data_IF_710511619477
#
_entry.id   IF_710511619477
#
_cell.length_a   1.000
_cell.length_b   1.000
_cell.length_c   1.000
_cell.angle_alpha   90.00
_cell.angle_beta   90.00
_cell.angle_gamma   90.00
#
_symmetry.space_group_name_H-M   'P 1'
#
loop_
_entity.id
_entity.type
_entity.pdbx_description
1 polymer ?
#
# COMPACT_ATOMS: atom_id res chain seq x y z
N UNK A 1 -42.15 -30.93 -5.46
CA UNK A 1 -41.18 -30.00 -4.80
C UNK A 1 -39.82 -29.95 -5.17
N UNK A 2 -39.50 -31.44 -5.78
CA UNK A 2 -37.88 -31.20 -6.12
C UNK A 2 -37.72 -31.04 -7.55
N UNK A 3 -39.01 -30.99 -8.42
CA UNK A 3 -38.84 -31.13 -9.58
C UNK A 3 -38.80 -29.61 -10.23
N UNK A 4 -38.87 -28.52 -9.40
CA UNK A 4 -39.15 -26.95 -9.68
C UNK A 4 -38.15 -26.64 -9.48
N UNK A 5 -37.06 -26.97 -8.87
CA UNK A 5 -36.13 -26.24 -8.99
C UNK A 5 -34.94 -26.72 -9.87
N UNK A 6 -35.14 -27.95 -10.32
CA UNK A 6 -33.92 -28.58 -11.01
C UNK A 6 -34.09 -27.93 -12.69
N UNK A 7 -35.49 -27.65 -13.07
CA UNK A 7 -35.84 -27.25 -14.15
C UNK A 7 -35.11 -25.53 -14.18
N UNK A 8 -35.15 -24.41 -13.47
CA UNK A 8 -34.78 -23.40 -12.94
C UNK A 8 -33.34 -23.42 -13.17
N UNK A 9 -32.56 -24.55 -12.64
CA UNK A 9 -31.01 -24.70 -12.58
C UNK A 9 -30.50 -25.17 -13.90
N UNK A 10 -31.45 -25.66 -14.56
CA UNK A 10 -30.61 -26.52 -15.70
C UNK A 10 -30.81 -25.71 -16.86
N UNK A 11 -31.62 -24.33 -16.92
CA UNK A 11 -32.00 -23.77 -17.89
C UNK A 11 -30.74 -22.44 -17.65
N UNK A 12 -30.48 -22.27 -16.61
CA UNK A 12 -29.54 -20.84 -16.26
C UNK A 12 -28.15 -21.35 -16.52
N UNK A 13 -28.05 -22.83 -15.94
CA UNK A 13 -26.49 -23.63 -16.26
C UNK A 13 -25.93 -23.31 -17.70
N UNK A 14 -26.71 -24.05 -18.56
CA UNK A 14 -26.76 -24.17 -19.91
C UNK A 14 -26.65 -22.54 -20.30
N UNK A 15 -27.27 -21.51 -20.03
CA UNK A 15 -27.02 -20.85 -20.66
C UNK A 15 -25.71 -20.01 -20.48
N UNK A 16 -24.81 -20.34 -19.34
CA UNK A 16 -23.64 -19.73 -19.17
C UNK A 16 -22.74 -20.74 -19.60
N UNK A 17 -22.90 -22.01 -19.83
CA UNK A 17 -21.62 -22.99 -20.55
C UNK A 17 -21.79 -22.07 -22.12
N UNK A 18 -22.92 -21.65 -22.97
CA UNK A 18 -23.02 -21.61 -24.15
C UNK A 18 -22.39 -20.22 -24.44
N UNK A 19 -22.14 -18.96 -23.03
CA UNK A 19 -21.47 -18.25 -23.85
C UNK A 19 -19.84 -18.23 -24.22
N UNK A 20 -19.72 -18.01 -25.86
CA UNK A 20 -18.40 -17.93 -26.06
C UNK A 20 -16.73 -16.89 -25.22
N UNK A 21 -17.23 -16.15 -23.84
CA UNK A 21 -16.63 -16.15 -23.06
C UNK A 21 -16.81 -16.68 -22.00
N UNK A 22 -15.94 -17.41 -21.01
CA UNK A 22 -15.63 -17.60 -19.77
C UNK A 22 -15.42 -16.53 -18.97
N UNK A 23 -16.69 -15.61 -18.27
CA UNK A 23 -16.63 -15.15 -17.55
C UNK A 23 -15.75 -15.70 -15.89
N UNK A 24 -15.23 -15.28 -15.43
CA UNK A 24 -14.86 -15.78 -13.99
C UNK A 24 -16.12 -15.18 -13.33
N UNK A 25 -16.48 -16.01 -12.63
CA UNK A 25 -17.56 -15.72 -11.93
C UNK A 25 -17.41 -15.47 -10.47
N UNK A 26 -17.09 -14.40 -9.67
CA UNK A 26 -16.80 -14.34 -8.63
C UNK A 26 -18.03 -15.30 -7.56
N UNK A 27 -17.57 -15.87 -6.63
CA UNK A 27 -18.74 -16.17 -5.78
C UNK A 27 -19.01 -14.99 -4.58
N UNK A 28 -20.58 -14.52 -4.28
CA UNK A 28 -20.79 -13.56 -3.21
C UNK A 28 -21.86 -14.19 -2.53
N UNK A 29 -21.61 -14.21 -1.79
CA UNK A 29 -23.23 -14.49 -0.33
C UNK A 29 -24.19 -13.26 0.03
N UNK A 30 -23.56 -11.90 -0.66
CA UNK A 30 -24.45 -11.13 0.18
C UNK A 30 -24.83 -11.09 -1.15
N UNK A 31 -25.56 -11.41 -2.52
CA UNK A 31 -26.56 -10.97 -3.34
C UNK A 31 -27.43 -12.07 -3.31
N UNK A 32 -28.54 -11.69 -2.67
CA UNK A 32 -29.64 -12.74 -3.10
C UNK A 32 -30.25 -13.22 -4.08
N UNK A 33 -30.29 -12.26 -5.16
CA UNK A 33 -30.51 -12.81 -6.53
C UNK A 33 -29.40 -13.42 -7.11
N UNK A 34 -28.39 -13.49 -7.14
CA UNK A 34 -27.03 -14.26 -8.03
C UNK A 34 -26.81 -15.51 -7.84
N UNK A 35 -28.25 -16.54 -7.33
CA UNK A 35 -28.49 -17.73 -6.83
C UNK A 35 -27.17 -18.54 -6.68
N UNK A 36 -25.86 -18.00 -6.09
CA UNK A 36 -24.71 -18.75 -5.77
C UNK A 36 -25.17 -19.64 -4.41
N UNK A 37 -25.91 -19.01 -3.17
CA UNK A 37 -26.40 -19.89 -2.41
C UNK A 37 -27.73 -20.39 -2.31
N UNK A 38 -28.37 -20.65 -3.25
CA UNK A 38 -29.45 -21.51 -4.01
C UNK A 38 -28.47 -23.07 -4.42
N UNK A 39 -27.44 -22.74 -4.85
CA UNK A 39 -27.19 -23.66 -5.69
C UNK A 39 -26.06 -24.55 -4.48
N UNK A 40 -25.40 -23.58 -3.46
CA UNK A 40 -24.57 -24.37 -2.40
C UNK A 40 -25.45 -25.08 -1.77
N UNK A 41 -26.55 -24.84 -1.39
CA UNK A 41 -27.87 -25.63 -0.64
C UNK A 41 -28.14 -26.56 -1.10
N UNK A 42 -28.31 -26.20 -2.17
CA UNK A 42 -29.04 -27.74 -3.69
C UNK A 42 -27.49 -28.75 -3.04
N UNK A 43 -26.37 -28.27 -3.24
CA UNK A 43 -25.52 -29.22 -3.68
C UNK A 43 -25.09 -29.79 -2.37
N UNK A 44 -24.86 -28.82 -1.07
CA UNK A 44 -24.68 -29.39 0.08
C UNK A 44 -25.86 -30.36 0.10
N UNK A 45 -27.35 -30.27 0.23
CA UNK A 45 -28.22 -31.14 0.51
C UNK A 45 -28.31 -32.47 -0.36
N UNK A 46 -27.96 -32.07 -1.34
CA UNK A 46 -27.42 -33.57 -2.20
C UNK A 46 -26.30 -34.41 -1.72
N UNK A 47 -25.24 -33.44 -1.51
CA UNK A 47 -24.15 -34.65 -0.84
C UNK A 47 -24.49 -35.27 0.79
N UNK A 48 -25.19 -34.28 1.13
CA UNK A 48 -26.08 -34.61 2.56
C UNK A 48 -26.63 -35.71 2.41
N UNK A 49 -27.57 -36.32 1.81
CA UNK A 49 -28.32 -37.21 1.46
C UNK A 49 -27.27 -38.55 1.22
N UNK A 50 -26.62 -38.46 0.43
CA UNK A 50 -25.47 -39.32 -0.10
C UNK A 50 -25.24 -40.07 0.97
N UNK A 51 -25.20 -39.75 2.49
CA UNK A 51 -24.31 -40.25 3.57
C UNK A 51 -25.17 -39.88 4.73
N UNK A 52 -26.66 -39.84 4.42
CA UNK A 52 -27.52 -39.95 5.48
C UNK A 52 -27.98 -38.95 6.48
N UNK A 53 -27.20 -37.80 6.21
CA UNK A 53 -26.63 -36.78 6.88
C UNK A 53 -28.01 -35.63 7.12
N UNK A 54 -28.99 -35.09 7.92
CA UNK A 54 -29.76 -33.95 7.70
C UNK A 54 -30.07 -32.86 6.68
N UNK A 55 -30.67 -32.60 5.54
CA UNK A 55 -30.51 -31.13 5.00
C UNK A 55 -30.44 -30.37 5.94
N UNK A 56 -29.72 -29.07 5.93
CA UNK A 56 -29.23 -27.66 6.05
C UNK A 56 -30.09 -26.83 5.51
N UNK A 57 -30.60 -25.85 5.81
CA UNK A 57 -31.86 -24.82 5.56
C UNK A 57 -30.85 -24.10 4.80
N UNK A 58 -31.40 -22.96 3.93
CA UNK A 58 -30.56 -22.03 3.20
C UNK A 58 -29.79 -21.16 3.94
N UNK A 59 -30.43 -20.53 4.83
CA UNK A 59 -29.77 -19.74 5.92
C UNK A 59 -28.77 -20.40 6.43
N UNK A 60 -28.85 -21.22 7.21
CA UNK A 60 -27.08 -21.99 7.44
C UNK A 60 -26.20 -22.10 6.49
N UNK A 61 -26.47 -22.58 5.07
CA UNK A 61 -25.76 -22.52 4.37
C UNK A 61 -24.66 -21.47 3.86
N UNK A 62 -25.51 -20.08 4.17
CA UNK A 62 -25.49 -18.62 3.87
C UNK A 62 -24.33 -18.31 4.76
N UNK A 63 -24.75 -18.69 6.17
CA UNK A 63 -23.86 -18.41 6.92
C UNK A 63 -22.47 -18.83 7.04
N UNK A 64 -22.77 -20.00 7.04
CA UNK A 64 -20.81 -21.39 7.07
C UNK A 64 -20.33 -20.81 5.76
N UNK A 65 -21.37 -20.83 4.51
CA UNK A 65 -20.45 -20.67 3.00
C UNK A 65 -19.78 -19.15 3.23
N UNK A 66 -20.89 -17.84 4.22
CA UNK A 66 -20.10 -16.60 3.81
C UNK A 66 -19.33 -16.35 5.22
N UNK A 67 -18.99 -17.43 5.76
CA UNK A 67 -18.12 -17.23 7.65
C UNK A 67 -18.46 -15.74 7.95
N UNK A 68 -19.97 -15.58 7.82
CA UNK A 68 -20.62 -14.78 8.88
C UNK A 68 -20.16 -14.63 10.35
N UNK A 69 -19.89 -14.07 11.45
CA UNK A 69 -19.98 -14.28 12.45
C UNK A 69 -21.11 -13.88 12.91
N UNK A 70 -22.36 -14.61 13.84
CA UNK A 70 -23.44 -13.89 14.65
C UNK A 70 -22.94 -13.00 15.17
N UNK A 71 -23.86 -11.75 15.14
CA UNK A 71 -23.65 -10.62 16.01
C UNK A 71 -25.35 -10.69 16.66
N UNK A 72 -25.12 -11.05 18.02
CA UNK A 72 -26.27 -10.98 18.86
C UNK A 72 -26.03 -9.62 19.95
N UNK A 73 -27.39 -9.18 19.42
CA UNK A 73 -27.57 -7.86 19.98
C UNK A 73 -27.10 -7.71 21.65
N UNK A 74 -27.73 -8.13 22.27
CA UNK A 74 -27.37 -8.09 23.89
C UNK A 74 -25.85 -8.51 23.85
N UNK A 75 -25.04 -9.39 23.25
CA UNK A 75 -23.92 -9.18 22.95
C UNK A 75 -22.72 -7.84 22.93
N UNK A 76 -23.40 -7.60 21.32
CA UNK A 76 -22.91 -5.82 21.21
C UNK A 76 -23.53 -4.99 22.13
N UNK A 77 -24.12 -4.66 22.54
CA UNK A 77 -24.83 -3.99 23.72
C UNK A 77 -23.69 -4.31 25.31
N UNK A 78 -23.64 -5.52 25.37
CA UNK A 78 -22.44 -5.52 26.29
C UNK A 78 -21.08 -5.01 26.04
N UNK A 79 -20.51 -4.91 24.78
CA UNK A 79 -19.69 -4.69 24.59
C UNK A 79 -19.29 -3.21 24.23
N UNK A 80 -20.52 -2.57 23.91
CA UNK A 80 -20.68 -1.36 23.77
C UNK A 80 -20.26 -0.44 24.85
N UNK A 81 -21.00 -1.30 25.92
CA UNK A 81 -21.03 -0.86 27.85
C UNK A 81 -19.92 -0.62 27.99
N UNK A 82 -19.16 -1.87 27.66
CA UNK A 82 -17.54 -1.69 28.19
C UNK A 82 -16.80 -0.78 27.35
N UNK A 83 -16.94 -0.52 25.99
CA UNK A 83 -16.16 0.59 25.31
C UNK A 83 -16.50 2.06 26.02
N UNK A 84 -18.12 2.00 26.34
CA UNK A 84 -18.21 3.44 27.11
C UNK A 84 -17.23 3.67 28.23
N UNK A 85 -16.98 2.97 29.25
CA UNK A 85 -16.52 2.85 30.36
C UNK A 85 -14.63 3.49 30.07
N UNK A 86 -14.44 2.60 28.40
CA UNK A 86 -12.78 2.76 28.51
C UNK A 86 -12.68 4.13 28.15
N UNK A 87 -13.88 4.90 26.87
CA UNK A 87 -14.43 5.79 26.86
C UNK A 87 -14.47 7.32 27.42
N UNK A 88 -15.34 7.27 28.55
CA UNK A 88 -15.16 7.77 30.08
C UNK A 88 -14.00 7.81 30.44
N UNK A 89 -13.18 7.18 30.88
CA UNK A 89 -11.51 7.38 31.57
C UNK A 89 -10.73 8.21 30.49
N UNK A 90 -10.71 8.49 29.17
CA UNK A 90 -10.35 9.09 28.04
C UNK A 90 -10.52 10.68 28.47
N UNK A 91 -12.50 10.63 28.62
CA UNK A 91 -13.01 12.03 28.71
C UNK A 91 -12.30 12.68 30.06
N UNK A 92 -12.51 12.29 30.91
CA UNK A 92 -11.67 11.98 32.49
C UNK A 92 -10.38 12.35 32.53
N UNK A 93 -9.35 12.24 31.59
CA UNK A 93 -8.22 12.68 31.38
C UNK A 93 -7.34 11.45 31.83
N UNK A 94 -7.59 9.90 32.43
CA UNK A 94 -6.99 9.04 32.92
C UNK A 94 -5.50 9.03 32.11
N UNK A 95 -5.29 9.00 30.60
CA UNK A 95 -4.57 9.12 29.83
C UNK A 95 -3.34 9.46 30.48
N UNK A 96 -3.41 10.61 31.09
CA UNK A 96 -2.07 11.28 32.02
C UNK A 96 -1.32 10.54 32.80
N UNK A 97 -2.08 9.46 33.74
CA UNK A 97 -1.84 8.53 34.60
C UNK A 97 -1.32 7.45 34.12
N UNK A 98 -1.00 7.06 32.96
CA UNK A 98 -0.60 5.96 32.80
C UNK A 98 -1.56 4.77 31.63
N UNK A 99 -1.05 3.87 31.18
CA UNK A 99 -1.50 3.15 30.33
C UNK A 99 -2.15 2.22 31.53
N UNK A 100 -1.72 1.95 32.06
CA UNK A 100 -2.34 0.61 33.19
C UNK A 100 -3.50 0.69 33.84
N UNK A 101 -4.12 2.14 33.47
CA UNK A 101 -5.68 2.55 33.48
C UNK A 101 -6.76 1.93 32.65
N UNK A 102 -6.05 1.90 31.61
CA UNK A 102 -7.03 0.74 30.46
C UNK A 102 -7.05 -0.30 30.00
N UNK A 103 -8.15 -0.57 30.19
CA UNK A 103 -8.22 -2.04 30.10
C UNK A 103 -8.99 -3.34 29.14
N UNK A 104 -8.59 -4.16 28.54
CA UNK A 104 -9.00 -5.15 27.73
C UNK A 104 -9.93 -5.83 28.46
N UNK A 105 -11.36 -5.97 27.90
CA UNK A 105 -12.14 -7.16 28.36
C UNK A 105 -12.50 -7.93 27.31
N UNK A 106 -12.85 -9.27 28.08
CA UNK A 106 -12.90 -10.28 27.71
C UNK A 106 -14.39 -10.44 28.08
N UNK A 107 -15.37 -10.52 27.23
CA UNK A 107 -17.17 -11.68 27.70
C UNK A 107 -17.05 -12.91 26.75
N UNK A 108 -16.96 -14.12 27.90
CA UNK A 108 -17.72 -15.57 27.09
C UNK A 108 -18.86 -16.01 27.63
N UNK A 109 -19.89 -15.71 26.69
CA UNK A 109 -21.22 -16.45 27.34
C UNK A 109 -21.76 -18.03 27.25
N UNK A 110 -20.36 -18.75 26.82
CA UNK A 110 -20.50 -19.86 26.93
C UNK A 110 -19.90 -20.65 27.83
N UNK A 111 -19.05 -19.62 28.83
CA UNK A 111 -18.52 -20.66 29.87
C UNK A 111 -19.07 -20.07 31.18
N UNK A 112 -18.95 -20.68 32.42
CA UNK A 112 -19.89 -20.11 33.35
C UNK A 112 -19.95 -19.23 34.24
N UNK A 113 -19.41 -19.11 35.58
CA UNK A 113 -18.77 -17.85 36.15
C UNK A 113 -17.68 -17.15 36.02
N UNK A 114 -16.94 -17.98 34.99
CA UNK A 114 -15.60 -16.98 34.67
C UNK A 114 -15.56 -16.30 33.22
N UNK A 115 -16.90 -15.53 33.10
CA UNK A 115 -17.21 -15.15 31.92
C UNK A 115 -16.58 -14.03 31.48
N UNK A 116 -16.50 -12.91 32.31
CA UNK A 116 -15.34 -11.99 32.28
C UNK A 116 -14.10 -11.80 32.92
N UNK A 117 -13.38 -11.36 31.93
CA UNK A 117 -12.36 -10.68 32.49
C UNK A 117 -11.64 -9.55 32.01
N UNK A 118 -10.54 -8.97 32.83
CA UNK A 118 -9.99 -7.88 32.34
C UNK A 118 -8.44 -8.14 32.20
N UNK A 119 -7.75 -7.77 31.46
CA UNK A 119 -6.46 -7.21 31.75
C UNK A 119 -5.39 -6.29 30.53
N UNK A 120 -4.60 -5.71 31.58
CA UNK A 120 -3.79 -5.01 30.59
C UNK A 120 -3.58 -5.11 29.24
N UNK A 121 -3.36 -4.24 28.67
CA UNK A 121 -2.87 -4.69 27.18
C UNK A 121 -1.49 -4.56 27.05
N UNK A 122 -1.17 -5.40 26.25
CA UNK A 122 0.40 -5.69 25.58
C UNK A 122 1.16 -4.15 25.41
N UNK A 123 1.82 -3.62 25.86
CA UNK A 123 2.66 -2.84 25.50
C UNK A 123 2.92 -2.73 24.01
N UNK A 124 3.10 -1.40 23.01
CA UNK A 124 3.14 -1.92 21.83
C UNK A 124 4.97 -2.06 21.52
N UNK A 125 4.94 -2.87 20.60
CA UNK A 125 6.27 -3.15 19.87
C UNK A 125 7.41 -1.79 19.67
N UNK A 126 8.26 -1.78 20.32
CA UNK A 126 9.46 -0.83 20.09
C UNK A 126 10.24 -1.24 19.02
N UNK A 127 10.31 -0.50 18.29
CA UNK A 127 10.94 -0.32 17.22
C UNK A 127 12.28 0.75 17.16
N UNK A 128 13.42 0.67 16.97
CA UNK A 128 15.26 1.41 17.09
C UNK A 128 16.00 1.68 15.98
N UNK A 129 15.72 2.73 15.66
CA UNK A 129 16.48 3.34 14.69
C UNK A 129 18.36 2.85 14.53
N UNK A 130 19.24 2.06 14.95
CA UNK A 130 20.02 0.61 15.50
C UNK A 130 20.69 1.67 16.77
N UNK A 131 21.75 0.87 16.95
CA UNK A 131 22.76 0.84 18.28
C UNK A 131 23.21 1.91 18.30
N UNK A 132 23.91 2.23 17.29
CA UNK A 132 24.92 3.16 16.83
C UNK A 132 24.73 4.38 15.79
N UNK A 133 23.57 4.66 16.43
CA UNK A 133 22.74 6.02 15.81
C UNK A 133 23.27 6.89 16.86
N UNK A 134 23.94 8.45 16.51
CA UNK A 134 24.18 9.14 18.10
C UNK A 134 22.98 9.29 18.62
N UNK A 135 21.88 9.16 18.48
CA UNK A 135 20.81 9.39 19.48
C UNK A 135 19.93 8.04 18.83
N UNK A 136 19.72 7.11 19.43
CA UNK A 136 18.89 6.19 18.39
C UNK A 136 17.74 6.21 19.57
N UNK A 137 16.64 6.71 18.47
CA UNK A 137 15.12 6.87 18.38
C UNK A 137 14.60 5.82 18.49
N UNK A 138 13.65 5.69 19.72
CA UNK A 138 12.65 4.78 20.09
C UNK A 138 11.08 4.97 19.38
N UNK A 139 10.66 4.31 19.03
CA UNK A 139 9.22 4.37 18.30
C UNK A 139 8.45 3.34 17.90
N UNK A 140 7.07 3.25 18.17
CA UNK A 140 5.82 2.16 18.27
C UNK A 140 5.15 2.22 16.81
N UNK A 141 4.71 1.22 16.39
CA UNK A 141 3.87 1.41 14.98
C UNK A 141 2.62 2.14 15.00
N UNK A 142 2.16 2.48 16.44
CA UNK A 142 1.04 3.94 17.14
C UNK A 142 1.47 5.52 16.92
N UNK A 143 2.82 5.73 16.82
CA UNK A 143 3.80 7.13 16.69
C UNK A 143 3.52 7.02 15.35
N UNK A 144 3.63 8.86 15.80
CA UNK A 144 3.50 9.44 14.19
C UNK A 144 4.42 10.76 14.04
N UNK A 145 4.73 11.15 13.02
CA UNK A 145 5.85 12.38 12.91
C UNK A 145 4.84 13.52 12.76
N UNK A 146 4.62 14.39 13.01
CA UNK A 146 4.04 15.48 12.82
C UNK A 146 4.77 17.17 12.33
N UNK A 147 4.70 17.09 11.17
CA UNK A 147 5.50 18.16 10.22
C UNK A 147 4.68 18.99 10.51
N UNK A 148 4.38 20.79 10.85
CA UNK A 148 4.11 21.33 10.64
C UNK A 148 4.74 22.71 9.80
N UNK A 149 4.54 22.98 9.05
CA UNK A 149 4.74 24.42 8.38
C UNK A 149 3.97 25.34 7.96
N UNK A 150 3.75 26.87 8.83
CA UNK A 150 3.02 27.25 8.45
C UNK A 150 3.28 28.45 7.81
N UNK A 151 4.59 29.09 7.35
CA UNK A 151 5.01 30.06 6.50
C UNK A 151 6.11 29.51 5.16
N UNK A 152 6.83 28.66 5.32
CA UNK A 152 7.55 28.04 3.85
C UNK A 152 6.79 26.95 3.75
N UNK A 153 6.63 26.13 2.97
CA UNK A 153 6.72 24.86 2.74
C UNK A 153 7.87 24.23 2.52
N UNK A 154 7.78 22.87 2.94
CA UNK A 154 9.35 22.42 2.67
C UNK A 154 9.55 21.81 1.15
N UNK A 155 10.53 21.64 0.62
CA UNK A 155 10.77 20.84 -0.29
C UNK A 155 10.98 19.62 0.03
N UNK A 156 10.98 18.62 -1.22
CA UNK A 156 11.19 17.24 -0.59
C UNK A 156 12.05 16.56 -0.72
N UNK A 157 13.79 17.76 -0.63
CA UNK A 157 14.98 17.56 -0.28
C UNK A 157 15.02 17.84 0.70
N UNK A 158 14.48 18.36 1.61
CA UNK A 158 14.44 19.04 2.86
C UNK A 158 13.90 18.38 3.80
N UNK A 159 12.43 17.56 3.20
CA UNK A 159 11.83 16.58 4.15
C UNK A 159 12.79 15.87 4.25
N UNK A 160 14.05 14.75 3.33
CA UNK A 160 14.71 13.69 3.36
C UNK A 160 15.88 14.12 4.33
N UNK A 161 16.06 15.49 3.84
CA UNK A 161 17.32 15.84 4.82
C UNK A 161 16.72 15.79 6.55
N UNK A 162 15.51 16.31 6.61
CA UNK A 162 15.26 16.33 8.12
C UNK A 162 14.95 14.68 8.45
N UNK A 163 14.48 14.21 8.20
CA UNK A 163 14.28 12.72 8.46
C UNK A 163 15.27 11.82 8.40
N UNK A 164 16.42 12.19 7.74
CA UNK A 164 17.72 11.41 7.73
C UNK A 164 18.77 11.71 9.23
N UNK A 165 18.35 13.11 8.81
CA UNK A 165 18.96 13.79 10.36
C UNK A 165 18.42 13.32 11.86
N UNK A 166 17.56 13.75 11.43
CA UNK A 166 16.48 13.57 12.96
C UNK A 166 16.29 12.00 13.11
N UNK A 167 16.19 11.08 12.72
CA UNK A 167 16.31 9.46 12.73
C UNK A 167 17.54 8.50 12.35
N UNK A 168 18.98 9.43 12.25
CA UNK A 168 19.82 8.70 11.71
C UNK A 168 19.93 7.49 11.09
N UNK A 169 18.93 7.69 9.91
CA UNK A 169 18.19 6.19 8.95
C UNK A 169 18.96 7.39 7.27
N UNK A 170 19.26 6.36 6.41
CA UNK A 170 19.07 6.60 4.68
C UNK A 170 17.56 6.47 4.26
N UNK A 171 17.02 7.52 3.78
CA UNK A 171 15.84 7.09 3.36
C UNK A 171 15.93 6.71 2.56
N UNK A 172 15.09 5.75 1.71
CA UNK A 172 14.64 5.00 0.52
C UNK A 172 13.49 5.35 0.11
N UNK A 173 12.58 5.25 0.51
CA UNK A 173 10.87 5.91 -0.45
C UNK A 173 10.72 6.96 0.45
N UNK A 174 9.72 7.71 -0.46
CA UNK A 174 8.76 8.24 0.59
C UNK A 174 7.69 8.30 -0.44
N UNK A 175 6.03 7.63 0.36
CA UNK A 175 5.02 7.60 -0.34
C UNK A 175 4.04 8.26 0.12
N UNK A 176 2.46 8.13 -0.70
CA UNK A 176 1.24 8.22 0.37
C UNK A 176 1.17 6.91 1.47
N UNK A 177 0.77 7.17 2.68
CA UNK A 177 0.04 6.13 3.29
C UNK A 177 -1.30 5.92 3.00
N UNK A 178 -0.75 4.39 2.65
CA UNK A 178 -2.12 3.39 2.32
C UNK A 178 -2.01 3.30 0.64
N UNK A 179 -1.28 3.40 -0.27
CA UNK A 179 -1.11 3.49 -1.51
C UNK A 179 -0.73 2.33 -1.63
N UNK A 180 -1.38 1.51 -2.95
CA UNK A 180 -1.09 0.26 -3.01
C UNK A 180 -0.39 0.28 -4.45
N UNK A 181 -0.87 1.31 -4.82
CA UNK A 181 0.55 1.42 -6.66
C UNK A 181 1.92 1.72 -5.87
N UNK A 182 2.75 1.56 -6.71
CA UNK A 182 4.34 1.50 -6.49
C UNK A 182 4.31 3.28 -7.31
N UNK A 183 4.02 4.13 -6.53
CA UNK A 183 4.35 5.44 -6.56
C UNK A 183 4.64 6.20 -5.32
N UNK A 184 5.69 7.05 -5.73
CA UNK A 184 6.45 7.61 -4.48
C UNK A 184 7.10 9.13 -4.89
N UNK A 185 6.69 9.73 -3.69
CA UNK A 185 7.46 11.62 -3.99
C UNK A 185 8.90 11.38 -3.96
N UNK A 186 9.65 10.57 -3.70
CA UNK A 186 11.10 10.54 -3.25
C UNK A 186 11.30 8.49 -3.12
N UNK A 187 12.30 8.51 -4.45
CA UNK A 187 13.04 7.33 -4.21
C UNK A 187 14.64 7.74 -4.59
N UNK A 188 15.41 6.83 -3.33
CA UNK A 188 16.78 6.77 -3.43
C UNK A 188 17.25 6.46 -5.06
N UNK A 189 16.86 5.36 -5.21
CA UNK A 189 17.23 4.81 -6.45
C UNK A 189 16.73 5.60 -7.78
N UNK A 190 16.42 6.65 -7.74
CA UNK A 190 16.23 7.68 -8.64
C UNK A 190 17.35 8.77 -8.44
N UNK A 191 17.60 8.99 -7.02
CA UNK A 191 18.73 10.04 -6.70
C UNK A 191 19.90 9.78 -7.23
N UNK A 192 19.99 8.15 -7.19
CA UNK A 192 21.21 7.45 -7.60
C UNK A 192 21.25 7.58 -9.38
N UNK A 193 20.53 7.72 -9.97
CA UNK A 193 20.47 7.92 -10.92
C UNK A 193 21.08 9.65 -11.75
N UNK A 194 21.31 10.08 -10.57
CA UNK A 194 21.55 11.66 -11.30
C UNK A 194 23.35 11.35 -11.57
N UNK A 195 23.72 10.36 -10.87
CA UNK A 195 24.84 10.28 -11.17
C UNK A 195 25.52 9.78 -12.42
N UNK A 196 24.99 9.07 -12.46
CA UNK A 196 24.68 7.67 -13.57
C UNK A 196 24.75 9.07 -14.97
N UNK A 197 25.90 8.66 -16.29
CA UNK A 197 26.38 9.46 -17.20
C UNK A 197 26.87 8.34 -18.16
N UNK A 198 26.35 9.16 -19.53
CA UNK A 198 26.37 8.83 -20.92
C UNK A 198 27.28 9.55 -21.71
N UNK A 199 28.63 9.74 -21.64
CA UNK A 199 29.51 10.76 -22.28
C UNK A 199 30.12 9.97 -24.09
N UNK A 200 30.06 10.76 -24.95
CA UNK A 200 30.87 10.98 -26.45
C UNK A 200 32.17 11.30 -26.14
N UNK A 201 33.02 10.75 -26.80
CA UNK A 201 34.45 12.03 -26.66
C UNK A 201 34.61 12.46 -28.56
N UNK A 202 35.44 12.46 -28.50
CA UNK A 202 35.56 13.27 -29.77
C UNK A 202 35.92 11.97 -31.01
N UNK A 203 36.54 11.31 -30.84
CA UNK A 203 36.67 10.05 -31.64
C UNK A 203 35.16 9.04 -31.98
N UNK A 204 34.01 9.70 -30.83
CA UNK A 204 32.83 8.93 -30.79
C UNK A 204 33.16 7.52 -30.00
N UNK A 205 33.79 7.59 -29.32
CA UNK A 205 33.84 6.55 -28.09
C UNK A 205 32.97 6.88 -27.18
N UNK A 206 32.39 5.92 -26.46
CA UNK A 206 31.42 5.92 -25.39
C UNK A 206 31.95 5.60 -24.02
N UNK A 207 31.55 6.64 -23.09
CA UNK A 207 31.98 6.30 -21.72
C UNK A 207 30.55 6.13 -20.85
N UNK A 208 30.25 5.12 -20.15
CA UNK A 208 28.62 4.63 -19.61
C UNK A 208 29.20 3.90 -18.41
N UNK A 209 28.37 5.04 -17.04
CA UNK A 209 28.07 4.27 -16.08
C UNK A 209 27.66 2.98 -16.08
N UNK A 210 28.24 2.24 -14.92
CA UNK A 210 28.04 0.70 -14.60
C UNK A 210 26.41 0.81 -14.06
N UNK A 211 25.72 2.10 -13.58
CA UNK A 211 24.41 1.79 -13.11
C UNK A 211 23.16 1.82 -14.41
N UNK A 212 23.85 2.31 -15.30
CA UNK A 212 23.13 2.89 -16.95
C UNK A 212 23.12 1.48 -17.67
N UNK A 213 24.05 0.28 -17.68
CA UNK A 213 24.07 -0.60 -17.95
C UNK A 213 22.99 -2.04 -16.87
N UNK A 214 23.12 -1.32 -15.53
CA UNK A 214 22.07 -2.34 -14.47
C UNK A 214 20.83 -1.52 -14.76
N UNK A 215 20.35 -0.88 -15.54
CA UNK A 215 19.20 0.00 -15.68
C UNK A 215 18.40 -0.59 -17.17
N UNK A 216 19.50 -0.19 -18.03
CA UNK A 216 19.34 -0.51 -19.29
C UNK A 216 20.52 -1.84 -20.21
N UNK A 217 20.20 -3.09 -19.55
CA UNK A 217 21.24 -4.08 -20.06
C UNK A 217 20.90 -3.78 -21.68
N UNK A 218 20.04 -4.10 -22.13
CA UNK A 218 20.42 -3.66 -23.90
C UNK A 218 21.31 -2.77 -24.17
N UNK A 219 21.86 -1.79 -24.00
CA UNK A 219 22.68 -0.78 -24.48
C UNK A 219 24.40 -1.16 -24.38
N UNK A 220 24.19 -2.36 -23.64
CA UNK A 220 26.02 -3.05 -23.49
C UNK A 220 26.16 -3.72 -24.77
N UNK A 221 25.45 -4.15 -25.72
CA UNK A 221 25.79 -4.64 -26.89
C UNK A 221 26.29 -3.27 -28.15
N UNK A 222 25.36 -2.48 -27.65
CA UNK A 222 25.64 -1.69 -28.60
C UNK A 222 26.96 -0.80 -28.57
N UNK A 223 27.29 -0.25 -27.28
CA UNK A 223 28.08 0.35 -26.62
C UNK A 223 29.72 -0.41 -26.97
N UNK A 224 29.54 -2.02 -26.74
CA UNK A 224 30.49 -2.62 -27.05
C UNK A 224 30.83 -2.35 -28.64
N UNK A 225 29.96 -2.39 -29.40
CA UNK A 225 29.46 -2.24 -30.86
C UNK A 225 30.29 -1.29 -31.41
N UNK A 226 30.02 -0.33 -31.04
CA UNK A 226 30.47 1.20 -31.34
C UNK A 226 31.96 1.34 -30.67
N UNK A 227 32.83 0.40 -29.77
CA UNK A 227 34.36 0.27 -29.53
C UNK A 227 34.59 -0.34 -30.42
N UNK A 228 34.12 -1.60 -31.50
CA UNK A 228 34.62 -2.39 -32.77
C UNK A 228 34.77 -1.61 -34.16
N UNK A 229 33.44 -1.25 -34.28
CA UNK A 229 33.36 -0.74 -35.69
C UNK A 229 34.33 0.50 -35.83
N UNK A 230 34.23 0.63 -37.06
CA UNK A 230 35.49 1.55 -37.82
C UNK A 230 34.14 2.82 -38.14
N UNK A 231 34.80 3.95 -38.08
CA UNK A 231 33.82 5.77 -37.72
C UNK A 231 33.09 5.47 -38.95
N UNK A 232 33.42 5.15 -40.23
CA UNK A 232 32.62 5.28 -41.61
C UNK A 232 31.59 3.94 -41.26
N UNK A 233 31.00 3.58 -40.69
CA UNK A 233 30.53 2.13 -40.53
C UNK A 233 29.03 2.91 -40.34
N UNK A 234 28.11 2.49 -41.34
CA UNK A 234 26.95 3.06 -41.58
C UNK A 234 25.74 1.78 -40.41
N UNK A 235 26.25 0.80 -39.74
CA UNK A 235 25.86 0.25 -38.21
C UNK A 235 26.22 0.99 -37.37
N UNK A 236 26.85 1.95 -37.47
CA UNK A 236 27.84 2.27 -36.43
C UNK A 236 26.74 3.66 -35.79
N UNK A 237 26.20 4.15 -36.88
CA UNK A 237 24.78 5.44 -36.59
C UNK A 237 23.90 4.48 -35.83
N UNK A 238 23.35 3.23 -36.13
CA UNK A 238 22.39 2.46 -35.72
C UNK A 238 22.27 2.81 -34.69
N UNK A 239 23.86 1.75 -33.93
CA UNK A 239 24.25 1.78 -32.52
C UNK A 239 24.07 3.16 -31.46
N UNK A 240 25.34 4.18 -32.47
CA UNK A 240 24.74 5.84 -31.48
C UNK A 240 23.63 5.86 -31.49
N UNK A 241 22.61 6.06 -32.51
CA UNK A 241 21.27 6.48 -32.45
C UNK A 241 20.88 5.54 -30.98
N UNK A 242 20.98 4.57 -30.69
CA UNK A 242 20.29 3.43 -29.53
C UNK A 242 20.88 4.51 -28.37
N UNK A 243 22.40 4.25 -28.29
CA UNK A 243 22.73 4.71 -27.00
C UNK A 243 22.15 6.56 -26.61
N UNK A 244 22.19 7.16 -27.62
CA UNK A 244 21.63 8.28 -27.49
C UNK A 244 19.99 8.54 -27.12
N UNK A 245 19.62 7.75 -27.57
CA UNK A 245 17.95 7.16 -27.30
C UNK A 245 17.80 7.26 -25.79
N UNK A 246 18.65 6.13 -25.22
CA UNK A 246 18.65 6.11 -23.82
C UNK A 246 19.29 7.48 -23.00
N UNK A 247 20.45 7.83 -23.81
CA UNK A 247 20.97 9.16 -22.79
C UNK A 247 20.04 10.60 -22.79
N UNK A 248 18.90 10.51 -24.04
CA UNK A 248 17.75 11.39 -24.23
C UNK A 248 17.08 11.31 -22.69
N UNK A 249 16.54 9.77 -22.62
CA UNK A 249 15.65 9.55 -21.81
C UNK A 249 16.31 9.07 -20.36
N UNK A 250 17.65 9.30 -19.98
CA UNK A 250 18.40 9.15 -18.82
C UNK A 250 18.41 10.58 -18.39
N UNK A 251 18.58 11.57 -19.22
CA UNK A 251 18.35 13.12 -18.94
C UNK A 251 16.65 13.26 -18.95
N UNK A 252 16.21 13.14 -19.34
CA UNK A 252 14.48 14.05 -19.06
C UNK A 252 14.32 12.97 -17.86
N UNK A 253 14.85 11.70 -16.98
CA UNK A 253 14.70 11.13 -15.81
C UNK A 253 15.03 12.49 -14.99
N UNK A 254 16.35 12.81 -14.98
CA UNK A 254 16.76 13.41 -14.00
C UNK A 254 16.35 14.66 -14.23
N UNK A 255 16.16 15.27 -14.89
CA UNK A 255 15.17 16.48 -14.92
C UNK A 255 13.88 16.59 -14.41
N UNK A 256 13.24 15.36 -14.18
CA UNK A 256 11.97 14.98 -13.83
C UNK A 256 12.16 15.00 -12.45
N UNK A 257 13.16 14.39 -12.31
CA UNK A 257 13.75 13.71 -10.32
C UNK A 257 13.99 15.35 -9.97
N UNK A 258 14.90 16.17 -10.61
CA UNK A 258 15.27 17.08 -10.21
C UNK A 258 14.18 18.15 -9.63
N UNK A 259 12.87 18.32 -10.92
CA UNK A 259 12.05 19.36 -10.66
C UNK A 259 11.06 18.71 -9.23
N UNK A 260 11.02 17.57 -9.41
CA UNK A 260 10.12 17.04 -8.25
C UNK A 260 10.71 17.37 -6.88
N UNK A 261 12.15 17.03 -6.42
CA UNK A 261 12.81 16.73 -5.36
C UNK A 261 13.03 18.44 -4.86
N UNK A 262 13.23 19.68 -5.85
CA UNK A 262 13.37 20.57 -5.58
C UNK A 262 12.60 21.15 -5.54
N UNK A 263 10.96 20.96 -5.72
CA UNK A 263 9.78 21.40 -5.23
C UNK A 263 9.04 20.78 -4.03
N UNK A 264 8.22 22.09 -3.83
CA UNK A 264 7.63 21.67 -2.54
C UNK A 264 7.01 20.34 -2.19
N UNK A 265 6.63 19.99 -1.38
CA UNK A 265 6.06 18.60 -1.31
C UNK A 265 4.55 18.41 -1.49
N UNK A 266 3.85 19.27 -1.49
CA UNK A 266 2.58 19.67 -2.32
C UNK A 266 2.61 19.29 -3.66
N UNK A 267 3.56 20.24 -4.34
CA UNK A 267 3.52 19.73 -5.85
C UNK A 267 4.16 19.30 -6.24
N UNK A 268 5.02 17.96 -5.64
CA UNK A 268 5.27 17.05 -5.78
C UNK A 268 3.97 15.67 -5.33
N UNK A 269 3.20 15.64 -4.93
CA UNK A 269 2.12 15.09 -4.43
C UNK A 269 1.45 15.16 -5.41
N UNK A 270 1.36 16.38 -5.92
CA UNK A 270 -0.31 16.29 -7.27
C UNK A 270 0.73 15.82 -8.33
N UNK A 271 2.02 16.30 -8.47
CA UNK A 271 3.03 15.26 -9.59
C UNK A 271 2.66 13.75 -9.95
N UNK A 272 2.29 13.52 -8.68
CA UNK A 272 2.82 11.87 -8.82
C UNK A 272 1.63 11.04 -8.52
N UNK A 273 0.28 11.65 -7.71
CA UNK A 273 -0.86 11.44 -7.73
C UNK A 273 -1.93 11.98 -8.47
N UNK A 274 -1.71 12.65 -9.30
CA UNK A 274 -2.50 13.40 -10.34
C UNK A 274 -3.01 12.53 -10.86
N UNK A 275 -4.32 12.76 -11.51
CA UNK A 275 -5.38 11.43 -12.28
C UNK A 275 -5.01 12.19 -14.11
N UNK A 276 -4.73 10.83 -14.69
CA UNK A 276 -4.35 11.25 -15.98
C UNK A 276 -5.38 12.43 -16.99
N UNK A 277 -6.40 12.41 -16.55
CA UNK A 277 -7.47 12.70 -17.46
C UNK A 277 -7.94 14.30 -16.84
N UNK A 278 -7.78 15.51 -17.23
CA UNK A 278 -8.18 16.55 -17.37
C UNK A 278 -9.71 17.12 -16.38
N UNK A 279 -10.50 15.94 -16.64
CA UNK A 279 -11.92 16.69 -15.95
C UNK A 279 -11.67 16.33 -14.19
N UNK A 280 -11.48 14.84 -14.21
CA UNK A 280 -10.91 14.49 -12.79
C UNK A 280 -10.17 15.38 -11.49
N UNK A 281 -9.55 15.92 -12.09
CA UNK A 281 -8.33 16.41 -11.34
C UNK A 281 -8.72 17.37 -10.19
N UNK A 282 -9.65 17.98 -10.50
CA UNK A 282 -10.20 19.09 -9.47
C UNK A 282 -11.11 17.96 -8.71
N UNK A 283 -11.70 17.34 -8.75
CA UNK A 283 -12.77 16.36 -8.29
C UNK A 283 -11.79 15.60 -7.38
N UNK A 284 -10.46 15.24 -7.59
CA UNK A 284 -10.16 13.80 -7.24
C UNK A 284 -9.04 14.68 -6.36
N UNK A 285 -8.41 15.85 -5.95
CA UNK A 285 -7.93 17.14 -4.85
C UNK A 285 -8.91 17.33 -3.90
N UNK A 286 -9.78 17.23 -4.16
CA UNK A 286 -11.25 17.79 -3.47
C UNK A 286 -11.87 16.68 -2.55
N UNK A 287 -11.57 15.46 -3.15
CA UNK A 287 -12.26 14.23 -2.22
C UNK A 287 -11.00 14.07 -1.74
N UNK A 288 -9.26 13.93 -2.15
CA UNK A 288 -9.02 13.43 -0.96
C UNK A 288 -7.99 14.72 -0.30
N UNK A 289 -8.20 15.59 -0.34
CA UNK A 289 -8.38 16.69 0.76
C UNK A 289 -9.49 17.26 0.91
N UNK A 290 -10.83 17.07 0.62
CA UNK A 290 -12.31 17.33 1.57
C UNK A 290 -11.91 18.32 2.99
N UNK A 291 -11.25 19.30 2.39
CA UNK A 291 -11.04 20.28 3.90
C UNK A 291 -9.81 20.17 4.99
N UNK A 292 -8.91 18.72 4.79
CA UNK A 292 -7.43 18.06 5.24
C UNK A 292 -6.56 19.03 4.95
N UNK A 293 -6.35 19.98 6.09
CA UNK A 293 -4.97 20.93 5.69
C UNK A 293 -3.67 19.50 5.86
N UNK A 294 -4.01 18.59 5.47
CA UNK A 294 -2.64 17.93 6.06
C UNK A 294 -2.74 16.42 4.81
N UNK A 295 -1.26 15.75 4.74
CA UNK A 295 -1.45 14.59 3.84
C UNK A 295 -0.24 13.84 4.95
N UNK A 296 -0.63 12.16 4.46
CA UNK A 296 -0.17 11.29 5.53
C UNK A 296 0.84 10.78 4.52
N UNK A 297 2.20 10.58 4.80
CA UNK A 297 3.11 9.77 4.31
C UNK A 297 3.52 8.48 4.84
N UNK A 298 4.02 7.66 4.08
CA UNK A 298 4.66 6.40 4.26
C UNK A 298 6.43 6.96 4.30
N UNK A 299 7.47 6.61 5.02
CA UNK A 299 8.63 6.57 4.67
C UNK A 299 9.61 5.05 5.00
N UNK A 300 9.73 4.57 3.59
CA UNK A 300 10.86 3.34 3.93
C UNK A 300 11.83 3.79 4.22
N UNK A 301 12.96 3.28 5.49
CA UNK A 301 14.37 3.84 5.34
C UNK A 301 15.31 2.46 5.81
N UNK A 302 16.49 2.62 5.87
CA UNK A 302 17.49 1.43 6.30
C UNK A 302 18.54 2.26 7.50
N UNK A 303 19.20 1.67 8.48
CA UNK A 303 19.89 1.81 9.02
C UNK A 303 21.26 1.67 8.39
N UNK A 304 22.37 1.81 9.52
CA UNK A 304 23.81 1.95 8.92
C UNK A 304 24.34 0.65 8.47
N UNK A 305 23.16 -0.23 10.00
CA UNK A 305 23.50 -1.70 9.26
C UNK A 305 22.66 -2.15 8.09
N UNK A 306 22.17 -1.22 7.23
CA UNK A 306 21.63 -1.97 6.56
C UNK A 306 20.03 -2.61 6.67
N UNK A 307 19.88 -2.80 7.92
CA UNK A 307 18.11 -2.90 8.21
C UNK A 307 17.07 -2.12 7.84
N UNK A 308 16.36 -2.87 6.77
CA UNK A 308 14.93 -2.08 6.46
C UNK A 308 14.39 -1.89 7.89
N UNK A 309 13.82 -0.38 7.53
CA UNK A 309 12.80 0.15 9.25
C UNK A 309 11.83 0.94 7.99
N UNK A 310 11.06 0.82 8.38
CA UNK A 310 9.62 1.48 8.32
C UNK A 310 9.11 2.80 9.68
N UNK A 311 9.62 4.53 9.21
CA UNK A 311 9.31 5.02 10.42
C UNK A 311 7.45 5.04 10.78
N UNK A 312 7.46 5.99 11.67
CA UNK A 312 6.25 6.35 11.80
C UNK A 312 5.53 6.89 10.50
N UNK A 313 4.30 7.14 10.25
CA UNK A 313 3.76 7.77 9.41
C UNK A 313 3.94 9.17 9.38
N UNK A 314 4.30 10.09 8.75
CA UNK A 314 4.57 11.38 8.43
C UNK A 314 3.59 12.22 7.81
N UNK A 315 2.48 12.66 9.28
CA UNK A 315 1.82 13.39 8.82
C UNK A 315 2.37 15.08 8.43
N UNK A 316 2.21 15.64 7.29
CA UNK A 316 2.73 16.89 7.07
C UNK A 316 1.80 17.78 6.42
N UNK A 317 1.59 19.27 7.41
CA UNK A 317 0.25 19.97 7.73
C UNK A 317 1.18 21.35 6.85
N UNK A 318 0.07 21.32 5.33
CA UNK A 318 0.08 22.41 4.66
C UNK A 318 -0.10 23.89 5.10
N UNK A 319 -1.18 23.95 6.13
CA UNK A 319 -1.56 25.42 6.81
C UNK A 319 -1.28 25.60 8.14
#
# INVERSE_FOLDING_TARGET
MVSDYTSYFVDDFTSYISAPSAHIVTFSCTDDLNFHIDFLTAATNMRSWNYDIKASPRHTVKVTAGRIIPALATTTAMVCGLVDIEFAKLVLGLQSQGSDKFLNSNINLAAGSGNFTTFAPDPPVSISTGLDAPQPVSFTSWDRIDLSYKMNELSVEQLVAYLEKSFSVAVNRIFLHGDTEDRALYNALDKKKLEWGISFDEEGKVSVSDGVFSHWPQIRMAVQMLGRLPPTSGQRLIFKKQVEKVKDSLEKTKESFMKKFQGNVSDAYLQVYRPAEEGEKQDYFDAVFKGRDYITLGVDCHTAEKDDITLPCVKYIFK
#
